data_IF_160511880580
#
_entry.id   IF_160511880580
#
_cell.length_a   1.000
_cell.length_b   1.000
_cell.length_c   1.000
_cell.angle_alpha   90.00
_cell.angle_beta   90.00
_cell.angle_gamma   90.00
#
_symmetry.space_group_name_H-M   'P 1'
#
loop_
_entity.id
_entity.type
_entity.pdbx_description
1 polymer ?
#
# COMPACT_ATOMS: atom_id res chain seq x y z
N UNK A 1 28.17 28.74 -4.82
CA UNK A 1 26.78 28.80 -4.38
C UNK A 1 26.52 26.98 -3.76
N UNK A 2 26.15 26.89 -2.42
CA UNK A 2 25.99 25.80 -1.31
C UNK A 2 24.68 25.13 -2.14
N UNK A 3 25.02 23.87 -2.09
CA UNK A 3 23.36 23.16 -2.77
C UNK A 3 22.28 23.32 -1.36
N UNK A 4 21.55 23.47 -2.28
CA UNK A 4 20.41 23.52 -1.40
C UNK A 4 19.82 22.53 -0.41
N UNK A 5 20.70 21.69 -0.54
CA UNK A 5 20.17 20.23 0.23
C UNK A 5 21.19 19.72 0.81
N UNK A 6 21.31 19.35 2.21
CA UNK A 6 21.88 18.92 3.11
C UNK A 6 21.20 17.51 3.65
N UNK A 7 22.41 16.47 3.80
CA UNK A 7 21.71 15.32 4.42
C UNK A 7 21.56 15.90 6.46
N UNK A 8 20.22 14.97 6.64
CA UNK A 8 19.79 15.86 8.14
C UNK A 8 20.33 14.50 9.05
N UNK A 9 19.76 13.25 8.49
CA UNK A 9 20.44 11.95 9.35
C UNK A 9 19.95 10.66 8.07
N UNK A 10 20.74 9.84 8.47
CA UNK A 10 21.03 8.64 7.94
C UNK A 10 21.02 7.50 8.93
N UNK A 11 20.37 6.25 8.77
CA UNK A 11 20.53 4.97 9.21
C UNK A 11 20.29 4.16 8.83
N UNK A 12 20.86 2.86 9.23
CA UNK A 12 20.38 1.34 8.34
C UNK A 12 19.05 0.48 8.87
N UNK A 13 18.34 -0.32 8.17
CA UNK A 13 17.42 -0.91 8.57
C UNK A 13 18.40 -2.15 9.14
N UNK A 14 17.17 -2.08 10.11
CA UNK A 14 17.59 -3.64 10.93
C UNK A 14 17.44 -5.30 10.21
N UNK A 15 17.40 -5.12 8.99
CA UNK A 15 17.50 -6.54 7.77
C UNK A 15 18.92 -6.46 6.94
N UNK A 16 18.90 -7.43 6.81
CA UNK A 16 20.18 -8.04 5.75
C UNK A 16 19.57 -7.86 4.35
N UNK A 17 18.05 -7.68 4.16
CA UNK A 17 17.37 -7.38 3.08
C UNK A 17 17.76 -6.14 3.00
N UNK A 18 17.24 -5.37 1.24
CA UNK A 18 16.99 -3.93 1.10
C UNK A 18 15.96 -3.70 1.06
N UNK A 19 15.53 -2.12 1.24
CA UNK A 19 14.54 -1.60 1.32
C UNK A 19 14.13 -1.53 -0.15
N UNK A 20 12.57 -1.95 -0.48
CA UNK A 20 12.03 -2.21 -1.68
C UNK A 20 11.37 -1.02 -1.74
N UNK A 21 10.32 -0.61 -0.82
CA UNK A 21 9.71 0.26 -1.24
C UNK A 21 9.22 1.23 0.39
N UNK A 22 8.40 2.58 0.35
CA UNK A 22 8.67 3.09 1.43
C UNK A 22 7.23 3.91 1.87
N UNK A 23 6.70 4.41 2.54
CA UNK A 23 5.96 5.85 2.85
C UNK A 23 6.35 6.14 3.59
N UNK A 24 5.70 7.66 4.15
CA UNK A 24 6.28 8.84 5.36
C UNK A 24 4.97 9.17 5.63
N UNK A 25 4.91 8.92 7.31
CA UNK A 25 3.35 8.90 8.07
C UNK A 25 3.69 10.17 8.74
N UNK A 26 2.52 10.62 9.57
CA UNK A 26 3.25 11.68 10.96
C UNK A 26 2.15 11.26 11.58
N UNK A 27 2.62 10.17 12.71
CA UNK A 27 1.63 9.68 13.89
C UNK A 27 2.40 10.96 15.13
N UNK A 28 1.13 10.91 15.70
CA UNK A 28 1.24 11.37 17.06
C UNK A 28 2.44 12.36 16.71
N UNK A 29 2.39 13.17 16.12
CA UNK A 29 2.88 14.87 15.49
C UNK A 29 4.57 14.44 14.97
N UNK A 30 4.57 12.88 15.02
CA UNK A 30 6.28 12.76 14.43
C UNK A 30 5.85 11.86 12.93
N UNK A 31 7.03 12.71 12.30
CA UNK A 31 7.17 11.54 10.89
C UNK A 31 7.64 10.11 10.88
N UNK A 32 7.29 9.39 10.49
CA UNK A 32 7.94 7.98 10.57
C UNK A 32 8.25 7.95 9.21
N UNK A 33 9.30 6.81 8.69
CA UNK A 33 9.46 5.80 7.63
C UNK A 33 8.56 4.78 7.70
N UNK A 34 7.76 4.17 6.85
CA UNK A 34 7.32 2.80 6.95
C UNK A 34 7.74 1.95 6.02
N UNK A 35 8.52 0.86 5.45
CA UNK A 35 9.14 0.76 4.61
C UNK A 35 8.72 -0.68 4.63
N UNK A 36 8.72 -2.19 3.76
CA UNK A 36 8.69 -3.17 3.48
C UNK A 36 10.77 -3.61 3.01
N UNK A 37 10.94 -4.90 3.24
CA UNK A 37 11.98 -5.62 2.35
C UNK A 37 11.71 -6.95 2.20
N UNK A 38 12.59 -7.72 1.72
CA UNK A 38 12.34 -9.05 1.05
C UNK A 38 11.70 -10.14 2.55
N UNK A 39 12.17 -10.06 3.41
CA UNK A 39 11.87 -10.48 4.69
C UNK A 39 10.22 -10.79 4.60
N UNK A 40 9.34 -10.23 3.80
CA UNK A 40 8.31 -10.11 4.55
C UNK A 40 7.74 -9.56 5.49
N UNK A 41 8.54 -9.04 6.34
CA UNK A 41 8.61 -7.98 7.51
C UNK A 41 8.21 -5.80 7.08
N UNK A 42 7.08 -5.62 7.65
CA UNK A 42 7.38 -4.21 7.43
C UNK A 42 8.12 -3.31 8.84
N UNK A 43 9.27 -2.47 8.21
CA UNK A 43 9.41 -1.67 9.34
C UNK A 43 9.24 -0.48 9.71
N UNK A 44 9.06 0.57 10.82
CA UNK A 44 9.24 1.51 11.10
C UNK A 44 10.07 2.29 11.59
N UNK A 45 10.78 3.54 11.02
CA UNK A 45 11.62 4.46 11.51
C UNK A 45 11.53 5.77 11.98
N UNK A 46 11.48 5.90 13.09
CA UNK A 46 12.22 7.35 13.80
C UNK A 46 13.14 8.00 13.59
N UNK A 47 13.13 9.28 12.56
CA UNK A 47 14.08 9.99 11.86
C UNK A 47 14.77 10.00 13.19
N UNK A 48 14.15 11.28 14.12
CA UNK A 48 14.39 12.38 15.40
C UNK A 48 15.07 11.31 16.44
N UNK A 49 14.43 10.54 16.61
CA UNK A 49 14.98 9.25 17.54
C UNK A 49 16.40 8.18 17.37
N UNK A 50 16.00 7.76 15.81
CA UNK A 50 17.01 7.10 14.88
C UNK A 50 16.81 5.63 16.07
N UNK A 51 15.31 5.88 15.50
CA UNK A 51 15.12 4.18 16.52
C UNK A 51 14.14 3.29 15.07
N UNK A 52 14.50 1.97 14.93
CA UNK A 52 13.83 1.50 14.15
C UNK A 52 13.25 -0.08 15.07
N UNK A 53 11.89 -0.16 14.45
CA UNK A 53 10.66 -0.76 14.71
C UNK A 53 10.54 -1.94 13.58
N UNK A 54 10.42 -3.54 14.04
CA UNK A 54 9.99 -4.34 13.28
C UNK A 54 8.79 -5.06 13.23
N UNK A 55 7.78 -4.85 12.60
CA UNK A 55 6.54 -5.52 12.49
C UNK A 55 6.36 -6.43 11.99
N UNK A 56 5.86 -7.59 12.56
CA UNK A 56 5.09 -8.75 11.51
C UNK A 56 3.50 -8.48 11.00
N UNK A 57 3.81 -8.80 9.83
CA UNK A 57 2.23 -8.97 9.28
C UNK A 57 1.35 -10.27 9.21
N UNK A 58 0.25 -10.53 9.75
CA UNK A 58 -0.28 -11.45 9.47
C UNK A 58 -0.77 -11.92 8.20
N UNK A 59 -0.16 -13.10 7.64
CA UNK A 59 -0.46 -13.85 6.04
C UNK A 59 -2.52 -13.52 6.15
N UNK A 60 -2.78 -12.85 4.95
CA UNK A 60 -4.30 -13.11 4.92
C UNK A 60 -5.20 -14.33 4.37
N UNK A 61 -4.42 -14.75 4.03
CA UNK A 61 -5.17 -16.11 3.10
C UNK A 61 -4.41 -18.01 3.62
N UNK A 62 -4.14 -17.76 5.22
CA UNK A 62 -3.97 -19.09 6.10
C UNK A 62 -5.12 -19.63 6.28
N UNK A 63 -5.04 -21.04 6.69
CA UNK A 63 -4.10 -22.00 5.70
C UNK A 63 -4.32 -22.60 4.48
N UNK A 64 -3.83 -21.75 3.34
CA UNK A 64 -4.35 -22.39 1.97
C UNK A 64 -3.35 -21.56 0.39
N UNK A 65 -3.31 -20.04 0.59
CA UNK A 65 -2.74 -19.19 0.05
C UNK A 65 -0.98 -19.15 0.36
N UNK A 66 -0.72 -19.44 -0.44
CA UNK A 66 1.02 -19.02 -0.29
C UNK A 66 1.50 -19.25 0.48
N UNK A 67 3.07 -19.94 0.37
CA UNK A 67 3.65 -20.34 1.62
C UNK A 67 4.34 -18.95 1.36
N UNK A 68 4.49 -18.08 0.81
CA UNK A 68 5.14 -16.88 0.86
C UNK A 68 4.63 -15.70 0.77
N UNK A 69 3.97 -15.12 1.90
CA UNK A 69 3.48 -13.54 1.98
C UNK A 69 4.71 -12.60 1.17
N UNK A 70 4.43 -11.86 0.33
CA UNK A 70 5.43 -10.39 -0.31
C UNK A 70 5.00 -9.45 -0.27
N UNK A 71 5.28 -8.77 1.11
CA UNK A 71 4.81 -7.13 0.78
C UNK A 71 6.37 -6.34 0.29
N UNK A 72 6.12 -6.13 -0.92
CA UNK A 72 7.14 -5.59 -1.85
C UNK A 72 6.94 -4.03 -2.36
N UNK A 73 5.81 -3.70 -2.55
CA UNK A 73 5.38 -2.13 -2.85
C UNK A 73 4.02 -2.11 -1.47
N UNK A 74 4.28 -0.85 -0.72
CA UNK A 74 3.32 0.09 0.28
C UNK A 74 2.77 1.25 0.01
N UNK A 75 1.77 1.71 0.67
CA UNK A 75 1.95 2.64 0.81
C UNK A 75 1.25 2.80 3.11
N UNK A 76 1.53 3.72 3.36
CA UNK A 76 1.29 3.94 4.81
C UNK A 76 0.09 5.11 5.03
N UNK A 77 -0.86 5.02 5.88
CA UNK A 77 -1.44 6.61 6.49
C UNK A 77 -1.86 6.32 7.66
N UNK A 78 -2.01 7.24 8.62
CA UNK A 78 -2.98 7.36 9.68
C UNK A 78 -4.62 7.55 9.65
N UNK A 79 -5.02 6.30 10.33
CA UNK A 79 -6.65 6.59 10.27
C UNK A 79 -7.07 5.87 11.09
N UNK A 80 -7.95 6.42 11.82
CA UNK A 80 -8.01 6.01 13.27
C UNK A 80 -7.58 6.64 14.31
N UNK A 81 -6.30 6.76 13.98
CA UNK A 81 -5.11 7.67 15.46
C UNK A 81 -4.24 6.17 14.91
N UNK A 82 -4.27 5.37 14.17
CA UNK A 82 -3.19 4.30 13.74
C UNK A 82 -2.92 4.45 12.35
N UNK A 83 -1.67 3.50 12.57
CA UNK A 83 -1.07 3.65 11.01
C UNK A 83 -1.55 2.28 10.75
N UNK A 84 -2.17 2.62 9.68
CA UNK A 84 -2.29 1.74 8.71
C UNK A 84 -1.32 1.44 7.18
N UNK A 85 -1.27 0.21 7.05
CA UNK A 85 -0.35 -0.17 6.07
C UNK A 85 -1.32 -1.03 4.72
N UNK A 86 -1.48 -0.42 3.75
CA UNK A 86 -1.69 -1.09 2.44
C UNK A 86 -0.52 -1.71 1.32
N UNK A 87 -0.54 -3.23 1.17
CA UNK A 87 0.24 -3.67 0.03
C UNK A 87 0.18 -5.10 0.23
N UNK A 88 1.36 -5.11 -1.23
CA UNK A 88 1.45 -6.60 -1.44
C UNK A 88 2.52 -6.76 -2.38
N UNK A 89 2.51 -7.74 -3.29
CA UNK A 89 3.81 -8.24 -4.16
C UNK A 89 3.55 -9.05 -4.89
N UNK A 90 4.34 -9.73 -5.74
CA UNK A 90 4.35 -10.68 -7.20
C UNK A 90 3.21 -11.46 -6.93
N UNK A 91 3.36 -12.45 -5.49
CA UNK A 91 2.34 -13.68 -5.41
C UNK A 91 1.49 -13.27 -4.58
N UNK A 92 1.12 -11.55 -4.37
CA UNK A 92 0.27 -11.54 -3.21
C UNK A 92 -0.64 -10.59 -3.60
N UNK A 93 -1.94 -10.52 -3.91
CA UNK A 93 -3.03 -9.09 -3.72
C UNK A 93 -2.72 -8.43 -2.67
N UNK A 94 -3.68 -7.17 -3.04
CA UNK A 94 -3.07 -6.09 -1.45
C UNK A 94 -4.17 -6.37 -0.90
N UNK A 95 -3.77 -6.59 1.00
CA UNK A 95 -4.21 -6.29 1.64
C UNK A 95 -3.93 -4.94 2.99
N UNK A 96 -4.45 -5.01 3.75
CA UNK A 96 -4.43 -3.96 4.48
C UNK A 96 -4.19 -4.03 5.92
N UNK A 97 -3.00 -3.43 6.68
CA UNK A 97 -2.91 -4.01 7.91
C UNK A 97 -2.85 -3.28 9.10
N UNK A 98 -3.12 -3.81 10.13
CA UNK A 98 -2.82 -2.56 11.31
C UNK A 98 -1.32 -2.90 11.74
N UNK A 99 -0.59 -1.86 11.33
CA UNK A 99 1.25 -1.85 11.51
C UNK A 99 1.61 -2.55 12.99
N UNK A 100 1.01 -1.49 14.00
CA UNK A 100 1.50 -2.27 15.95
C UNK A 100 1.30 -3.16 15.73
N UNK A 101 0.07 -4.09 15.77
CA UNK A 101 -0.47 -5.30 16.25
C UNK A 101 -0.48 -6.51 14.94
N UNK A 102 0.12 -6.16 13.98
CA UNK A 102 0.29 -6.95 12.06
C UNK A 102 -0.83 -7.38 11.40
N UNK A 103 -2.02 -7.07 12.51
CA UNK A 103 -3.51 -7.66 11.69
C UNK A 103 -4.34 -7.57 10.96
N UNK A 104 -4.40 -8.51 10.02
CA UNK A 104 -4.95 -8.15 8.58
C UNK A 104 -6.24 -7.36 9.12
N UNK A 105 -6.64 -5.83 8.54
CA UNK A 105 -7.75 -5.62 8.60
C UNK A 105 -8.57 -5.58 7.38
N UNK A 106 -8.27 -5.78 6.11
CA UNK A 106 -9.21 -6.18 4.95
C UNK A 106 -8.37 -6.78 3.68
N UNK A 107 -8.30 -7.44 3.15
CA UNK A 107 -7.41 -8.20 1.63
C UNK A 107 -8.11 -8.39 0.38
N UNK A 108 -7.83 -8.48 -0.20
CA UNK A 108 -8.41 -8.69 -1.65
C UNK A 108 -8.82 -10.03 -1.94
N UNK A 109 -9.67 -10.58 -3.37
CA UNK A 109 -9.43 -11.86 -3.94
C UNK A 109 -8.25 -12.35 -3.54
N UNK A 110 -8.18 -13.74 -3.38
CA UNK A 110 -6.91 -14.25 -3.87
C UNK A 110 -6.96 -14.78 -4.83
N UNK A 111 -7.94 -15.00 -5.74
CA UNK A 111 -7.73 -14.60 -7.09
C UNK A 111 -7.05 -13.72 -7.65
N UNK A 112 -6.79 -12.44 -7.23
CA UNK A 112 -6.47 -11.12 -7.99
C UNK A 112 -5.05 -11.93 -8.21
N UNK A 113 -4.65 -10.77 -9.13
CA UNK A 113 -3.10 -10.66 -9.27
C UNK A 113 -2.05 -9.98 -8.21
N UNK A 114 -1.11 -10.34 -8.43
CA UNK A 114 0.14 -9.64 -7.44
C UNK A 114 -0.12 -8.67 -7.75
N UNK A 115 0.51 -7.56 -6.34
CA UNK A 115 0.25 -5.85 -6.47
C UNK A 115 1.62 -5.57 -7.28
N UNK A 116 1.88 -4.85 -8.12
CA UNK A 116 2.90 -4.09 -8.48
C UNK A 116 3.02 -2.96 -7.86
N UNK A 117 2.68 -1.96 -7.38
CA UNK A 117 2.59 -0.57 -6.82
C UNK A 117 1.13 -0.35 -6.42
N UNK A 118 1.91 0.52 -4.88
CA UNK A 118 1.34 1.40 -3.95
C UNK A 118 1.49 2.49 -3.80
N UNK A 119 0.53 3.25 -3.89
CA UNK A 119 0.40 4.54 -3.17
C UNK A 119 -1.03 5.01 -2.06
N UNK A 120 -0.32 5.90 -1.35
CA UNK A 120 -1.18 6.79 -0.40
C UNK A 120 -1.92 7.57 -0.89
N UNK A 121 -3.25 8.20 -0.73
CA UNK A 121 -4.34 9.26 -1.12
C UNK A 121 -4.54 9.81 -0.06
N UNK A 122 -4.84 10.84 -0.28
CA UNK A 122 -6.32 11.40 0.54
C UNK A 122 -6.92 12.16 -0.80
N UNK A 123 -8.16 11.89 -1.24
CA UNK A 123 -9.07 12.54 -2.44
C UNK A 123 -10.15 13.01 -1.51
N UNK A 124 -10.53 13.43 -2.19
CA UNK A 124 -11.86 14.27 -1.66
C UNK A 124 -12.30 14.18 -0.11
N UNK A 125 -11.19 13.74 0.98
CA UNK A 125 -11.43 13.83 2.39
C UNK A 125 -11.28 12.72 2.60
N UNK A 126 -11.26 11.03 1.81
CA UNK A 126 -11.10 9.52 1.97
C UNK A 126 -9.80 9.81 2.14
N UNK A 127 -9.23 8.89 3.09
CA UNK A 127 -7.92 7.87 2.87
C UNK A 127 -8.22 6.58 1.97
N UNK A 128 -7.60 7.09 1.40
CA UNK A 128 -7.01 5.90 0.28
C UNK A 128 -6.00 5.04 -0.31
N UNK A 129 -5.87 3.32 -0.09
CA UNK A 129 -4.76 3.19 -1.11
C UNK A 129 -4.90 2.82 -1.86
N UNK A 130 -4.40 3.02 -3.67
CA UNK A 130 -4.18 2.89 -4.92
C UNK A 130 -3.30 1.81 -5.37
N UNK A 131 -3.72 0.60 -5.85
CA UNK A 131 -2.69 -0.74 -5.90
C UNK A 131 -2.82 -0.77 -7.71
N UNK A 132 -2.09 -1.18 -8.40
CA UNK A 132 -1.69 -1.15 -9.57
C UNK A 132 -1.13 -2.84 -9.55
N UNK A 133 -2.17 -3.68 -10.30
CA UNK A 133 -2.19 -5.04 -10.54
C UNK A 133 -0.37 -5.12 -11.19
N UNK A 134 -0.39 -6.57 -10.98
CA UNK A 134 1.05 -7.20 -11.80
C UNK A 134 1.03 -8.19 -13.05
N UNK A 135 -0.23 -8.74 -12.82
CA UNK A 135 -0.65 -9.65 -14.36
C UNK A 135 -2.09 -9.44 -14.89
N UNK A 136 -1.94 -10.10 -16.12
CA UNK A 136 -3.05 -9.38 -16.84
C UNK A 136 -4.42 -10.28 -16.68
N UNK A 137 -5.62 -9.84 -16.41
CA UNK A 137 -5.93 -7.87 -16.29
C UNK A 137 -5.32 -7.47 -15.35
N UNK A 138 -4.89 -6.46 -16.05
CA UNK A 138 -3.67 -5.38 -14.62
C UNK A 138 -4.49 -4.37 -14.58
N UNK A 139 -5.51 -4.41 -13.65
CA UNK A 139 -6.82 -3.09 -13.02
C UNK A 139 -5.71 -2.20 -12.24
N UNK A 140 -6.47 -1.04 -11.95
CA UNK A 140 -5.72 -0.23 -10.92
C UNK A 140 -7.18 -0.58 -10.01
N UNK A 141 -6.98 -0.66 -8.57
CA UNK A 141 -7.87 -0.99 -7.64
C UNK A 141 -7.77 0.58 -6.55
N UNK A 142 -8.69 0.44 -6.02
CA UNK A 142 -8.66 1.77 -4.69
C UNK A 142 -9.65 1.46 -4.06
N UNK A 143 -9.10 1.38 -2.43
CA UNK A 143 -9.06 0.69 -1.63
C UNK A 143 -9.33 2.21 -0.46
N UNK A 144 -10.40 2.46 0.22
CA UNK A 144 -10.94 2.79 1.30
C UNK A 144 -9.74 2.34 2.88
N UNK A 145 -8.97 3.13 3.11
CA UNK A 145 -7.83 2.68 3.96
C UNK A 145 -8.82 2.93 6.09
N UNK A 146 -9.93 3.23 5.81
CA UNK A 146 -10.38 3.55 6.63
C UNK A 146 -11.43 2.08 7.07
N UNK A 147 -11.54 1.09 5.81
CA UNK A 147 -12.45 -0.20 6.07
C UNK A 147 -11.96 -1.02 6.66
N UNK A 148 -12.41 -2.00 7.74
CA UNK A 148 -11.82 -2.68 8.64
C UNK A 148 -13.16 -3.95 8.66
N UNK A 149 -12.53 -5.07 7.64
CA UNK A 149 -13.36 -6.31 7.60
C UNK A 149 -13.47 -6.67 9.47
N UNK A 150 -14.10 -6.44 10.29
CA UNK A 150 -14.46 -7.45 11.09
C UNK A 150 -14.88 -8.71 10.56
N UNK A 151 -13.45 -9.40 10.55
CA UNK A 151 -14.17 -11.09 10.50
C UNK A 151 -15.33 -11.87 10.97
N UNK A 152 -16.44 -11.59 10.65
CA UNK A 152 -17.67 -11.73 11.43
C UNK A 152 -17.47 -13.27 11.71
N UNK A 153 -17.41 -14.18 12.84
CA UNK A 153 -17.91 -15.60 12.51
C UNK A 153 -18.88 -16.00 11.93
N UNK A 154 -18.87 -16.60 11.00
CA UNK A 154 -19.76 -17.33 10.02
C UNK A 154 -20.08 -16.51 9.21
N UNK A 155 -19.89 -15.17 8.82
CA UNK A 155 -20.39 -14.00 7.39
C UNK A 155 -19.73 -14.90 6.28
N UNK A 156 -20.66 -14.86 4.94
CA UNK A 156 -20.11 -15.62 3.81
C UNK A 156 -19.16 -14.36 3.34
N UNK A 157 -18.12 -14.91 2.84
CA UNK A 157 -17.11 -13.89 2.52
C UNK A 157 -18.30 -14.10 1.04
N UNK A 158 -18.07 -12.17 0.59
CA UNK A 158 -19.39 -12.60 -1.11
C UNK A 158 -18.82 -10.98 -1.02
N UNK A 159 -18.15 -10.16 -0.32
CA UNK A 159 -17.58 -9.03 -1.33
C UNK A 159 -16.00 -8.50 -0.50
N UNK A 160 -15.46 -8.49 -1.69
CA UNK A 160 -14.36 -8.28 -1.38
C UNK A 160 -13.98 -6.92 -1.14
N UNK A 161 -13.00 -6.56 -0.78
CA UNK A 161 -12.59 -5.05 -0.07
C UNK A 161 -12.65 -3.67 -0.73
N UNK A 162 -12.18 -3.94 -2.22
CA UNK A 162 -12.25 -2.72 -3.22
C UNK A 162 -13.34 -2.22 -3.43
N UNK A 163 -13.28 -0.68 -3.38
CA UNK A 163 -14.40 0.16 -3.29
C UNK A 163 -13.84 -0.24 -5.11
N UNK A 164 -13.53 0.09 -5.54
CA UNK A 164 -13.29 0.48 -7.30
C UNK A 164 -12.19 -0.34 -7.92
N UNK A 165 -12.78 -1.03 -9.03
CA UNK A 165 -11.47 -1.20 -10.23
C UNK A 165 -11.81 -0.84 -11.40
N UNK A 166 -10.66 -0.20 -11.66
CA UNK A 166 -10.16 0.82 -12.89
C UNK A 166 -9.53 0.01 -13.93
N UNK A 167 -10.49 -0.55 -14.76
CA UNK A 167 -10.07 -1.44 -16.05
C UNK A 167 -9.46 -1.00 -17.23
N UNK A 168 -8.80 -1.47 -17.94
CA UNK A 168 -8.20 -0.81 -19.52
C UNK A 168 -7.04 -1.08 -19.56
N UNK A 169 -6.29 -1.46 -18.73
CA UNK A 169 -4.95 -1.44 -19.31
C UNK A 169 -4.16 -3.14 -19.39
N UNK A 170 -3.61 -3.61 -20.60
CA UNK A 170 -3.47 -4.65 -21.42
C UNK A 170 -1.83 -5.28 -20.77
N UNK A 171 -1.43 -4.42 -19.56
CA UNK A 171 -0.20 -5.56 -19.19
C UNK A 171 -0.14 -4.82 -17.77
N UNK A 172 1.05 -5.09 -16.76
CA UNK A 172 1.10 -4.80 -15.41
C UNK A 172 0.89 -2.88 -15.21
N UNK A 173 0.58 -2.68 -14.17
CA UNK A 173 0.74 -1.52 -13.71
C UNK A 173 2.14 -1.21 -13.13
N UNK A 174 3.05 -0.39 -13.67
CA UNK A 174 4.47 0.00 -13.10
C UNK A 174 4.49 1.51 -11.96
N UNK A 175 3.30 2.41 -12.46
CA UNK A 175 3.37 3.92 -12.02
C UNK A 175 1.80 4.25 -11.53
N UNK A 176 2.11 4.67 -10.68
CA UNK A 176 0.86 5.82 -9.58
C UNK A 176 1.18 6.94 -9.39
N UNK A 177 0.16 7.81 -9.78
CA UNK A 177 0.40 9.28 -8.79
C UNK A 177 -1.19 9.71 -8.89
N UNK A 178 -1.19 10.62 -8.03
CA UNK A 178 -2.40 11.28 -7.63
C UNK A 178 -2.30 13.06 -7.71
N UNK A 179 -3.53 13.53 -8.35
CA UNK A 179 -3.62 15.01 -8.46
C UNK A 179 -5.08 14.95 -9.06
N UNK A 180 -4.88 16.72 -9.30
CA UNK A 180 -6.12 17.20 -9.52
C UNK A 180 -6.72 17.78 -11.07
N UNK A 181 -7.50 17.58 -12.06
CA UNK A 181 -7.91 17.94 -13.44
C UNK A 181 -9.18 19.17 -12.90
N UNK A 182 -8.95 20.38 -13.35
CA UNK A 182 -9.77 21.34 -13.08
C UNK A 182 -10.78 21.50 -11.48
N UNK A 183 -9.65 20.83 -10.73
CA UNK A 183 -9.99 20.84 -8.91
C UNK A 183 -10.65 19.53 -8.64
N UNK A 184 -11.06 18.62 -9.55
CA UNK A 184 -11.40 17.57 -9.46
C UNK A 184 -9.83 16.43 -8.85
N UNK A 185 -10.45 15.58 -8.30
CA UNK A 185 -9.67 14.24 -7.80
C UNK A 185 -9.17 13.56 -9.15
N UNK A 186 -7.80 13.31 -9.12
CA UNK A 186 -7.33 12.55 -10.80
C UNK A 186 -6.24 11.31 -10.02
N UNK A 187 -6.44 10.30 -10.33
CA UNK A 187 -5.70 8.84 -10.35
C UNK A 187 -4.83 8.73 -11.74
N UNK A 188 -3.63 8.95 -11.91
CA UNK A 188 -2.65 8.46 -12.96
C UNK A 188 -2.07 7.21 -13.15
N UNK A 189 -2.52 6.21 -13.93
CA UNK A 189 -1.51 5.03 -14.08
C UNK A 189 -0.81 4.52 -15.42
N UNK A 190 0.50 4.51 -15.04
CA UNK A 190 1.26 4.15 -16.09
C UNK A 190 1.64 2.51 -16.30
N UNK A 191 1.86 1.48 -17.20
CA UNK A 191 1.67 0.63 -17.68
C UNK A 191 2.59 0.39 -18.45
N UNK A 192 2.76 -1.41 -18.54
CA UNK A 192 3.38 -1.85 -19.64
C UNK A 192 3.30 -2.03 -20.58
N UNK A 193 1.89 -1.92 -20.95
CA UNK A 193 0.80 -1.79 -22.40
C UNK A 193 1.30 -0.63 -23.07
N UNK A 194 2.39 0.46 -22.56
CA UNK A 194 2.91 1.51 -23.04
C UNK A 194 1.94 2.51 -23.00
N UNK A 195 0.58 2.20 -22.55
CA UNK A 195 0.03 3.12 -22.12
C UNK A 195 -0.31 3.63 -20.40
N UNK A 196 -0.65 5.09 -20.93
CA UNK A 196 -1.22 5.98 -19.47
C UNK A 196 -2.40 5.99 -19.40
N UNK A 197 -3.48 6.40 -18.75
CA UNK A 197 -4.52 6.25 -18.20
C UNK A 197 -4.97 7.48 -16.69
N UNK A 198 -5.45 8.20 -17.21
CA UNK A 198 -6.73 9.04 -16.24
C UNK A 198 -7.57 8.71 -15.54
N UNK A 199 -7.80 8.33 -14.65
CA UNK A 199 -9.28 8.35 -13.99
C UNK A 199 -9.54 9.47 -12.99
N UNK A 200 -11.18 10.15 -13.56
CA UNK A 200 -11.38 11.38 -12.72
C UNK A 200 -12.16 10.54 -11.22
N UNK A 201 -12.16 10.56 -10.04
CA UNK A 201 -12.53 10.27 -9.01
C UNK A 201 -13.86 10.53 -8.72
N UNK A 202 -14.78 10.25 -9.02
CA UNK A 202 -16.16 10.99 -8.39
C UNK A 202 -16.84 10.73 -6.75
N UNK A 203 -17.01 11.16 -6.01
CA UNK A 203 -17.55 11.02 -4.76
C UNK A 203 -19.10 10.49 -5.23
#
# INVERSE_FOLDING_TARGET
>A
MSSPLSLVQSSRIPSESPILDFDLVVHDGRILLVCADFSGAVFSWDPIADEWTGHQLDNPWEPGGYEFGDVMAIGAQVVGGRIVVGGGGEHQSLAQWDLETGRVRVHADPDFGGTATVISAQLDGRSLFVSGDSSVPAPVRVWDASDQDELTEGGDIDSYAEDMELSGHLDGVGGLATGTIDGKPLIVSGSWDCGVRGWEIRS
#
